data_IF_184903429636
#
_entry.id   IF_184903429636
#
_cell.length_a   1.000
_cell.length_b   1.000
_cell.length_c   1.000
_cell.angle_alpha   90.00
_cell.angle_beta   90.00
_cell.angle_gamma   90.00
#
_symmetry.space_group_name_H-M   'P 1'
#
loop_
_entity.id
_entity.type
_entity.pdbx_description
1 polymer ?
#
# COMPACT_ATOMS: atom_id res chain seq x y z
N UNK A 1 -26.07 -39.06 -59.21
CA UNK A 1 -26.35 -37.35 -58.26
C UNK A 1 -25.45 -37.65 -56.50
N UNK A 2 -24.89 -38.81 -56.43
CA UNK A 2 -24.24 -39.14 -55.21
C UNK A 2 -22.64 -38.49 -54.99
N UNK A 3 -22.01 -38.17 -56.64
CA UNK A 3 -20.76 -37.54 -56.49
C UNK A 3 -20.35 -36.07 -56.17
N UNK A 4 -21.80 -34.84 -56.99
CA UNK A 4 -21.53 -33.77 -56.39
C UNK A 4 -21.98 -33.80 -54.45
N UNK A 5 -22.70 -34.18 -53.69
CA UNK A 5 -22.87 -34.25 -52.07
C UNK A 5 -21.92 -34.67 -51.66
N UNK A 6 -20.43 -35.03 -52.57
CA UNK A 6 -19.45 -35.28 -51.66
C UNK A 6 -18.39 -34.32 -51.68
N UNK A 7 -18.66 -34.01 -52.99
CA UNK A 7 -17.69 -32.72 -53.63
C UNK A 7 -17.93 -31.46 -52.70
N UNK A 8 -19.77 -31.54 -52.51
CA UNK A 8 -19.92 -30.25 -51.94
C UNK A 8 -19.90 -30.18 -50.23
N UNK A 9 -19.51 -31.93 -49.41
CA UNK A 9 -18.77 -32.08 -48.09
C UNK A 9 -17.88 -31.91 -48.04
N UNK A 10 -16.90 -32.03 -49.01
CA UNK A 10 -15.46 -31.93 -48.97
C UNK A 10 -14.94 -30.24 -49.15
N UNK A 11 -15.87 -29.38 -49.65
CA UNK A 11 -15.76 -27.80 -49.96
C UNK A 11 -16.22 -26.96 -48.72
N UNK A 12 -17.46 -27.54 -47.60
CA UNK A 12 -18.01 -27.30 -46.08
C UNK A 12 -16.65 -27.74 -45.48
N UNK A 13 -16.06 -28.83 -45.65
CA UNK A 13 -15.11 -29.17 -44.72
C UNK A 13 -13.79 -28.16 -44.92
N UNK A 14 -12.97 -27.86 -46.19
CA UNK A 14 -12.24 -27.40 -46.13
C UNK A 14 -12.38 -25.68 -45.65
N UNK A 15 -13.40 -25.17 -46.00
CA UNK A 15 -14.06 -23.86 -45.48
C UNK A 15 -13.90 -23.90 -44.07
N UNK A 16 -14.45 -24.86 -42.90
CA UNK A 16 -14.65 -24.91 -41.41
C UNK A 16 -12.98 -24.88 -41.22
N UNK A 17 -11.77 -25.97 -42.13
CA UNK A 17 -10.98 -25.97 -41.49
C UNK A 17 -9.46 -24.81 -41.95
N UNK A 18 -10.08 -23.91 -42.88
CA UNK A 18 -9.66 -22.37 -43.10
C UNK A 18 -9.97 -21.65 -41.78
N UNK A 19 -9.95 -21.74 -40.83
CA UNK A 19 -9.64 -20.00 -39.85
C UNK A 19 -8.44 -19.75 -40.18
N UNK A 20 -8.91 -18.60 -40.87
CA UNK A 20 -7.59 -17.79 -40.72
C UNK A 20 -6.67 -17.71 -39.76
N UNK A 21 -5.69 -18.74 -38.91
CA UNK A 21 -4.43 -18.58 -38.12
C UNK A 21 -4.29 -17.20 -38.28
N UNK A 22 -4.84 -16.27 -37.09
CA UNK A 22 -4.47 -15.19 -37.02
C UNK A 22 -3.01 -15.17 -36.82
N UNK A 23 -2.25 -14.91 -37.82
CA UNK A 23 -0.84 -15.17 -37.87
C UNK A 23 -0.45 -13.81 -37.52
N UNK A 24 0.15 -13.47 -36.12
CA UNK A 24 0.76 -12.09 -35.60
C UNK A 24 1.34 -11.02 -36.57
N UNK A 25 1.69 -10.29 -36.80
CA UNK A 25 2.53 -9.53 -37.63
C UNK A 25 3.90 -9.62 -37.14
N UNK A 26 5.25 -10.15 -37.14
CA UNK A 26 5.93 -10.04 -36.26
C UNK A 26 6.44 -8.34 -36.81
N UNK A 27 6.82 -7.43 -35.98
CA UNK A 27 7.46 -6.14 -36.04
C UNK A 27 8.64 -5.87 -35.17
N UNK A 28 9.76 -5.29 -35.78
CA UNK A 28 10.92 -4.83 -35.54
C UNK A 28 11.27 -4.22 -34.03
N UNK A 29 12.01 -3.79 -33.40
CA UNK A 29 12.00 -2.75 -32.64
C UNK A 29 12.00 -1.06 -32.80
N UNK A 30 12.47 -1.26 -34.46
CA UNK A 30 12.93 0.02 -35.08
C UNK A 30 11.37 0.53 -35.59
N UNK A 31 11.03 -0.64 -36.14
CA UNK A 31 9.22 -0.47 -36.75
C UNK A 31 8.44 0.18 -35.58
N UNK A 32 8.28 -0.30 -34.76
CA UNK A 32 7.44 -0.09 -33.84
C UNK A 32 7.68 1.57 -33.22
N UNK A 33 9.37 1.60 -33.15
CA UNK A 33 9.56 2.97 -32.97
C UNK A 33 9.26 4.38 -34.15
N UNK A 34 9.40 4.14 -35.20
CA UNK A 34 9.20 4.65 -36.23
C UNK A 34 7.11 4.66 -36.09
N UNK A 35 6.20 3.93 -36.17
CA UNK A 35 5.10 3.92 -36.08
C UNK A 35 4.84 5.08 -34.82
N UNK A 36 5.29 4.92 -33.06
CA UNK A 36 5.18 5.53 -32.39
C UNK A 36 5.38 7.47 -32.61
N UNK A 37 6.42 7.06 -33.53
CA UNK A 37 7.02 8.55 -33.61
C UNK A 37 6.19 9.40 -34.87
N UNK A 38 5.59 8.47 -35.63
CA UNK A 38 4.96 8.66 -36.66
C UNK A 38 3.64 10.37 -36.45
N UNK A 39 4.60 11.30 -37.42
CA UNK A 39 4.04 12.65 -37.23
C UNK A 39 2.26 12.53 -37.37
N UNK A 40 1.34 11.90 -38.60
CA UNK A 40 0.04 11.56 -38.62
C UNK A 40 -0.47 10.87 -37.41
N UNK A 41 0.12 9.91 -36.98
CA UNK A 41 -0.17 9.13 -35.98
C UNK A 41 -0.30 10.19 -34.75
N UNK A 42 0.58 11.05 -34.53
CA UNK A 42 0.96 11.97 -33.42
C UNK A 42 -0.42 12.87 -33.07
N UNK A 43 -0.39 13.48 -34.54
CA UNK A 43 -1.45 14.44 -34.58
C UNK A 43 -3.24 13.68 -34.52
N UNK A 44 -3.35 12.55 -34.97
CA UNK A 44 -4.71 11.79 -34.73
C UNK A 44 -4.65 11.67 -33.40
N UNK A 45 -4.04 11.08 -32.31
CA UNK A 45 -4.05 11.29 -30.66
C UNK A 45 -3.96 12.36 -30.36
N UNK A 46 -3.35 13.74 -30.94
CA UNK A 46 -3.68 14.88 -30.38
C UNK A 46 -5.19 15.58 -30.52
N UNK A 47 -5.74 15.03 -31.31
CA UNK A 47 -7.23 15.20 -32.04
C UNK A 47 -8.28 13.94 -30.87
N UNK A 48 -7.39 13.43 -30.49
CA UNK A 48 -8.36 11.93 -29.74
C UNK A 48 -8.24 12.80 -28.69
N UNK A 49 -7.27 13.34 -27.86
CA UNK A 49 -7.22 13.47 -26.88
C UNK A 49 -7.97 15.15 -26.35
N UNK A 50 -8.16 15.97 -27.36
CA UNK A 50 -9.45 16.74 -27.48
C UNK A 50 -10.94 16.04 -27.06
N UNK A 51 -11.05 15.23 -27.66
CA UNK A 51 -12.32 14.81 -27.43
C UNK A 51 -12.33 13.61 -25.80
N UNK A 52 -11.20 13.14 -25.74
CA UNK A 52 -11.35 12.55 -24.42
C UNK A 52 -11.48 13.64 -23.34
N UNK A 53 -10.91 14.78 -23.58
CA UNK A 53 -11.30 16.27 -22.55
C UNK A 53 -12.63 16.88 -22.66
N UNK A 54 -13.63 16.38 -23.64
CA UNK A 54 -14.73 16.86 -24.10
C UNK A 54 -15.55 15.72 -23.50
N UNK A 55 -15.36 14.85 -23.03
CA UNK A 55 -15.67 13.47 -22.49
C UNK A 55 -16.46 12.63 -23.88
N UNK A 56 -16.63 13.22 -25.21
CA UNK A 56 -17.05 12.34 -26.45
C UNK A 56 -16.26 10.97 -26.58
N UNK A 57 -17.05 10.03 -26.03
CA UNK A 57 -16.14 8.49 -25.82
C UNK A 57 -16.71 7.98 -27.45
N UNK A 58 -18.11 8.59 -27.71
CA UNK A 58 -18.63 7.94 -28.99
C UNK A 58 -17.68 8.50 -30.18
N UNK A 59 -17.33 9.56 -30.51
CA UNK A 59 -16.97 10.28 -31.05
C UNK A 59 -15.53 9.43 -31.36
N UNK A 60 -15.00 9.47 -29.95
CA UNK A 60 -13.61 8.73 -30.08
C UNK A 60 -13.54 7.70 -30.46
N UNK A 61 -14.59 7.00 -30.34
CA UNK A 61 -14.45 5.53 -31.03
C UNK A 61 -14.34 5.22 -32.20
N UNK A 62 -15.53 5.56 -32.29
CA UNK A 62 -16.00 6.38 -34.29
C UNK A 62 -14.65 6.62 -35.04
N UNK A 63 -13.79 7.49 -34.08
CA UNK A 63 -12.38 8.13 -34.82
C UNK A 63 -11.54 6.90 -35.09
N UNK A 64 -11.45 6.23 -33.79
CA UNK A 64 -10.35 4.95 -33.58
C UNK A 64 -10.52 4.03 -34.59
N UNK A 65 -11.71 3.49 -34.47
CA UNK A 65 -12.37 2.59 -35.55
C UNK A 65 -12.12 2.70 -37.23
N UNK A 66 -12.11 4.16 -37.40
CA UNK A 66 -11.90 4.36 -38.94
C UNK A 66 -10.25 4.69 -39.22
N UNK A 67 -9.26 4.50 -38.69
CA UNK A 67 -7.87 4.01 -38.62
C UNK A 67 -7.87 2.55 -38.93
N UNK A 68 -6.96 2.42 -39.96
CA UNK A 68 -6.51 1.14 -40.64
C UNK A 68 -5.12 0.18 -39.61
N UNK A 69 -5.12 -0.70 -39.68
CA UNK A 69 -3.66 -1.24 -39.52
C UNK A 69 -2.61 -0.85 -40.26
N UNK A 70 -1.59 -0.73 -39.11
CA UNK A 70 -1.05 -0.62 -38.66
C UNK A 70 -1.90 0.52 -37.22
N UNK A 71 -1.68 1.78 -37.97
CA UNK A 71 -2.05 3.06 -37.41
C UNK A 71 -2.97 3.23 -36.14
N UNK A 72 -4.22 2.48 -36.46
CA UNK A 72 -5.21 2.04 -35.22
C UNK A 72 -4.77 1.63 -33.86
N UNK A 73 -3.56 0.61 -33.91
CA UNK A 73 -3.25 0.00 -32.66
C UNK A 73 -2.36 1.26 -32.59
N UNK A 74 -1.06 1.44 -33.20
CA UNK A 74 -0.47 2.60 -32.32
C UNK A 74 -1.02 3.77 -31.56
N UNK A 75 -2.07 4.12 -32.61
CA UNK A 75 -2.97 5.47 -31.89
C UNK A 75 -3.42 4.72 -30.62
N UNK A 76 -4.04 3.73 -30.57
CA UNK A 76 -4.98 3.02 -29.13
C UNK A 76 -3.77 3.08 -28.03
N UNK A 77 -2.58 2.77 -28.48
CA UNK A 77 -1.42 2.83 -27.41
C UNK A 77 -1.12 3.54 -26.95
N UNK A 78 -0.69 4.90 -27.75
CA UNK A 78 -0.19 6.27 -27.68
C UNK A 78 -1.12 6.90 -26.68
N UNK A 79 -2.67 7.21 -27.37
CA UNK A 79 -4.24 7.63 -26.59
C UNK A 79 -3.46 7.13 -25.27
N UNK A 80 -4.03 6.23 -25.08
CA UNK A 80 -3.34 5.16 -23.03
C UNK A 80 -2.26 5.92 -23.00
N UNK A 81 -1.35 5.60 -23.40
CA UNK A 81 0.22 5.92 -22.26
C UNK A 81 -0.34 7.77 -22.41
N UNK A 82 -0.51 8.53 -23.36
CA UNK A 82 -0.64 10.00 -22.89
C UNK A 82 -1.93 10.08 -21.69
N UNK A 83 -3.16 9.63 -21.58
CA UNK A 83 -4.16 9.46 -20.74
C UNK A 83 -3.40 8.57 -19.37
N UNK A 84 -2.09 7.89 -19.32
CA UNK A 84 -1.53 7.29 -18.23
C UNK A 84 -0.40 8.55 -17.82
N UNK A 85 0.70 9.11 -18.67
CA UNK A 85 1.60 10.13 -18.30
C UNK A 85 1.26 10.89 -18.10
N UNK A 86 0.11 11.54 -18.10
CA UNK A 86 -0.89 13.07 -17.81
C UNK A 86 -1.83 12.77 -16.69
N UNK A 87 -1.90 11.45 -15.96
CA UNK A 87 -2.82 11.13 -15.00
C UNK A 87 -4.29 11.68 -15.21
N UNK A 88 -4.08 11.57 -16.36
CA UNK A 88 -6.35 11.87 -16.25
C UNK A 88 -7.13 11.13 -15.56
N UNK A 89 -7.62 11.86 -14.74
CA UNK A 89 -9.10 11.27 -13.78
C UNK A 89 -9.77 10.74 -14.80
N UNK A 90 -10.32 9.67 -15.10
CA UNK A 90 -11.50 8.64 -15.87
C UNK A 90 -12.32 9.02 -15.41
N UNK A 91 -13.38 9.24 -16.36
CA UNK A 91 -15.19 9.46 -16.39
C UNK A 91 -15.36 8.40 -16.24
N UNK A 92 -16.70 7.53 -15.97
CA UNK A 92 -17.28 6.58 -16.04
C UNK A 92 -17.26 5.87 -17.56
N UNK A 93 -18.06 6.51 -18.36
CA UNK A 93 -17.76 6.93 -19.90
C UNK A 93 -16.42 6.62 -20.21
N UNK A 94 -15.20 6.69 -19.92
CA UNK A 94 -14.33 6.84 -20.50
C UNK A 94 -13.67 5.58 -19.72
N UNK A 95 -13.52 5.15 -18.78
CA UNK A 95 -13.80 3.75 -18.20
C UNK A 95 -13.77 2.72 -18.10
N UNK A 96 -15.19 2.63 -18.92
CA UNK A 96 -16.03 1.70 -20.18
C UNK A 96 -15.25 1.48 -21.40
N UNK A 97 -14.76 2.60 -22.19
CA UNK A 97 -14.18 2.63 -22.93
C UNK A 97 -12.61 1.97 -22.88
N UNK A 98 -11.96 2.60 -22.12
CA UNK A 98 -10.44 2.11 -21.60
C UNK A 98 -10.51 0.40 -20.82
N UNK A 99 -11.82 -0.34 -20.45
CA UNK A 99 -12.01 -1.24 -19.79
C UNK A 99 -12.11 -2.10 -21.46
N UNK A 100 -12.74 -1.83 -22.18
CA UNK A 100 -12.57 -2.43 -23.37
C UNK A 100 -11.52 -2.59 -24.61
N UNK A 101 -10.40 -1.60 -24.06
CA UNK A 101 -9.29 -1.97 -24.90
C UNK A 101 -8.06 -3.26 -24.39
N UNK A 102 -8.53 -3.15 -22.94
CA UNK A 102 -8.03 -4.62 -22.38
C UNK A 102 -8.61 -5.88 -23.42
N UNK A 103 -9.50 -6.16 -23.83
CA UNK A 103 -10.48 -6.86 -24.68
C UNK A 103 -9.89 -7.39 -26.30
N UNK A 104 -9.59 -6.58 -26.53
CA UNK A 104 -9.29 -6.74 -28.29
C UNK A 104 -8.09 -7.11 -28.19
N UNK A 105 -7.75 -8.06 -29.54
CA UNK A 105 -6.63 -8.94 -30.02
C UNK A 105 -5.76 -7.74 -30.28
N UNK A 106 -4.25 -7.96 -30.22
CA UNK A 106 -3.61 -7.35 -30.59
C UNK A 106 -2.85 -7.83 -31.80
N UNK A 107 -2.75 -7.29 -32.97
CA UNK A 107 -2.45 -8.08 -34.42
C UNK A 107 -0.89 -8.13 -34.59
N UNK A 108 -0.09 -6.93 -33.91
CA UNK A 108 1.00 -7.01 -34.16
C UNK A 108 1.96 -7.04 -32.98
N UNK A 109 3.09 -8.44 -33.30
CA UNK A 109 3.87 -8.54 -32.02
C UNK A 109 5.52 -8.24 -32.03
N UNK A 110 6.35 -8.42 -31.20
CA UNK A 110 7.43 -7.88 -31.23
C UNK A 110 8.12 -9.19 -30.73
N UNK A 111 9.24 -9.65 -30.94
CA UNK A 111 10.83 -10.30 -30.20
C UNK A 111 11.07 -9.28 -28.76
N UNK A 112 10.45 -10.06 -27.75
CA UNK A 112 11.56 -9.68 -26.62
C UNK A 112 12.59 -10.33 -26.12
N UNK A 113 13.62 -10.51 -26.06
CA UNK A 113 15.01 -11.27 -25.55
C UNK A 113 14.96 -11.15 -24.55
N UNK A 114 14.99 -11.71 -23.07
CA UNK A 114 15.77 -11.44 -21.67
C UNK A 114 16.00 -12.90 -21.22
N UNK A 115 17.16 -12.85 -20.49
CA UNK A 115 17.71 -14.25 -19.95
C UNK A 115 17.90 -15.48 -20.42
N UNK A 116 18.08 -15.45 -22.14
CA UNK A 116 18.35 -16.73 -22.44
C UNK A 116 16.76 -17.37 -23.41
N UNK A 117 15.90 -16.19 -22.95
CA UNK A 117 15.10 -16.80 -24.08
C UNK A 117 14.38 -15.51 -25.30
N UNK A 118 13.57 -16.45 -25.43
CA UNK A 118 12.47 -14.93 -26.67
C UNK A 118 11.56 -15.38 -26.77
N UNK A 119 10.51 -13.96 -26.14
CA UNK A 119 8.96 -14.11 -26.00
C UNK A 119 8.35 -13.15 -26.97
N UNK A 120 7.14 -14.13 -27.54
CA UNK A 120 6.42 -12.89 -28.56
C UNK A 120 5.45 -11.88 -27.70
N UNK A 121 5.72 -10.73 -27.50
CA UNK A 121 4.73 -9.55 -26.81
C UNK A 121 4.18 -8.74 -28.11
N UNK A 122 3.26 -8.26 -27.38
CA UNK A 122 2.08 -7.08 -28.41
C UNK A 122 3.15 -5.63 -28.69
N UNK A 123 3.28 -5.61 -29.68
CA UNK A 123 4.08 -4.36 -30.77
C UNK A 123 3.51 -3.60 -30.04
N UNK A 124 2.38 -3.10 -29.64
CA UNK A 124 1.65 -1.45 -29.03
C UNK A 124 0.86 -2.64 -27.91
N UNK A 125 1.73 -2.18 -26.35
CA UNK A 125 0.54 -2.86 -25.49
C UNK A 125 -0.44 -1.89 -25.06
N UNK A 126 -1.13 -1.60 -25.45
CA UNK A 126 -2.23 -0.78 -25.07
C UNK A 126 -2.98 -2.03 -24.22
N UNK A 127 -3.40 -3.23 -24.18
CA UNK A 127 -4.26 -3.98 -23.23
C UNK A 127 -3.68 -3.95 -21.68
N UNK A 128 -2.30 -3.61 -22.03
CA UNK A 128 -1.49 -3.88 -20.91
C UNK A 128 -1.90 -2.45 -19.79
N UNK A 129 -1.60 -0.87 -20.59
CA UNK A 129 -1.80 -0.21 -20.21
C UNK A 129 -3.56 0.55 -19.74
N UNK A 130 -4.00 -0.20 -20.38
CA UNK A 130 -5.46 -0.27 -20.23
C UNK A 130 -5.55 -1.08 -18.45
N UNK A 131 -5.37 -1.98 -18.40
CA UNK A 131 -5.05 -2.89 -17.45
C UNK A 131 -5.36 -2.28 -16.27
N UNK A 132 -3.56 -1.36 -16.31
CA UNK A 132 -3.17 -0.13 -15.15
C UNK A 132 -4.46 0.79 -14.75
N UNK A 133 -4.58 1.58 -15.96
CA UNK A 133 -5.39 2.59 -16.03
C UNK A 133 -6.94 2.01 -15.10
N UNK A 134 -7.41 0.97 -15.15
CA UNK A 134 -8.51 0.62 -14.89
C UNK A 134 -8.17 -0.05 -13.49
N UNK A 135 -7.22 -0.43 -13.12
CA UNK A 135 -6.62 -0.68 -12.16
C UNK A 135 -6.39 1.04 -10.79
N UNK A 136 -6.23 1.78 -11.41
CA UNK A 136 -5.94 3.02 -10.89
C UNK A 136 -7.35 3.42 -10.42
N UNK A 137 -8.41 3.74 -11.59
CA UNK A 137 -9.46 4.15 -11.29
C UNK A 137 -10.26 3.73 -10.55
N UNK A 138 -10.74 2.30 -10.62
CA UNK A 138 -11.07 1.34 -9.34
C UNK A 138 -10.79 1.68 -7.69
N UNK A 139 -9.06 2.23 -7.84
CA UNK A 139 -8.02 2.64 -6.54
C UNK A 139 -9.07 3.84 -6.17
N UNK A 140 -8.92 4.75 -6.98
CA UNK A 140 -9.05 6.42 -6.97
C UNK A 140 -11.10 6.40 -6.18
N UNK A 141 -11.73 5.62 -6.95
CA UNK A 141 -13.61 5.50 -7.06
C UNK A 141 -13.43 4.99 -5.08
N UNK A 142 -12.81 3.70 -4.75
CA UNK A 142 -12.61 3.43 -3.65
C UNK A 142 -12.20 3.67 -2.36
N UNK A 143 -11.04 5.12 -2.82
CA UNK A 143 -10.43 6.36 -1.59
C UNK A 143 -11.69 6.99 -1.67
N UNK A 144 -12.36 7.76 -2.79
CA UNK A 144 -12.71 8.89 -2.63
C UNK A 144 -14.79 8.40 -1.82
N UNK A 145 -14.83 6.92 -1.76
CA UNK A 145 -15.84 6.65 -1.06
C UNK A 145 -15.50 6.68 0.28
N UNK A 146 -14.33 5.68 0.35
CA UNK A 146 -14.09 5.99 2.14
C UNK A 146 -14.18 7.23 2.35
N UNK A 147 -13.17 8.27 1.86
CA UNK A 147 -13.37 9.55 2.40
C UNK A 147 -14.63 10.01 2.41
N UNK A 148 -15.38 9.95 2.10
CA UNK A 148 -16.80 10.08 2.12
C UNK A 148 -17.73 9.90 2.93
N UNK A 149 -17.45 8.45 2.88
CA UNK A 149 -17.92 7.72 3.90
C UNK A 149 -17.61 8.17 5.81
N UNK A 150 -16.39 8.58 5.26
CA UNK A 150 -16.17 8.92 7.15
C UNK A 150 -16.24 10.24 7.33
N UNK A 151 -15.96 11.21 6.47
CA UNK A 151 -16.42 12.71 6.49
C UNK A 151 -18.05 13.06 6.63
N UNK A 152 -18.62 11.93 6.34
CA UNK A 152 -19.98 11.96 6.55
C UNK A 152 -19.98 11.19 8.20
N UNK A 153 -19.70 10.99 8.70
CA UNK A 153 -19.46 9.84 9.97
C UNK A 153 -20.60 8.83 10.15
N UNK A 154 -20.50 8.57 8.88
CA UNK A 154 -21.57 7.35 8.10
C UNK A 154 -20.77 5.92 8.48
N UNK A 155 -18.88 5.89 8.56
CA UNK A 155 -18.55 4.18 8.22
C UNK A 155 -18.09 3.81 9.42
N UNK A 156 -18.99 2.61 9.58
CA UNK A 156 -18.87 1.88 10.91
C UNK A 156 -17.45 1.00 10.31
N UNK A 157 -16.31 1.33 11.50
CA UNK A 157 -15.19 0.71 10.86
C UNK A 157 -14.97 -0.81 11.13
N UNK A 158 -15.70 -1.23 12.18
CA UNK A 158 -15.71 -2.60 12.93
C UNK A 158 -16.20 -3.78 11.21
N UNK A 159 -17.23 -3.17 11.05
CA UNK A 159 -18.23 -3.92 9.76
C UNK A 159 -17.50 -3.73 8.97
N UNK A 160 -16.69 -2.46 8.62
CA UNK A 160 -16.37 -2.25 7.09
C UNK A 160 -15.07 -2.73 6.90
N UNK A 161 -14.26 -2.87 8.15
CA UNK A 161 -12.89 -4.05 7.80
C UNK A 161 -13.22 -5.44 8.28
N UNK A 162 -14.24 -5.48 8.38
CA UNK A 162 -14.33 -7.63 8.96
C UNK A 162 -15.29 -7.90 7.88
N UNK A 163 -16.04 -7.23 7.18
CA UNK A 163 -16.57 -7.54 6.10
C UNK A 163 -16.05 -8.40 4.42
N UNK A 164 -16.53 -9.01 3.96
CA UNK A 164 -15.74 -10.16 2.95
C UNK A 164 -14.46 -10.80 3.13
N UNK A 165 -13.75 -11.08 1.90
CA UNK A 165 -12.39 -11.63 1.90
C UNK A 165 -11.55 -11.33 2.61
N UNK A 166 -10.19 -12.09 3.34
CA UNK A 166 -9.05 -11.34 3.71
C UNK A 166 -8.24 -10.70 2.76
N UNK A 167 -8.79 -11.20 1.57
CA UNK A 167 -8.19 -9.88 0.86
C UNK A 167 -8.77 -8.99 0.50
N UNK A 168 -10.33 -8.74 0.42
CA UNK A 168 -10.72 -7.34 0.67
C UNK A 168 -10.41 -6.34 2.08
N UNK A 169 -10.22 -7.51 3.06
CA UNK A 169 -10.04 -6.54 4.09
C UNK A 169 -8.53 -6.16 4.59
N UNK A 170 -7.46 -6.77 3.49
CA UNK A 170 -6.41 -6.38 3.83
C UNK A 170 -6.50 -5.04 2.69
N UNK A 171 -7.07 -4.98 1.48
CA UNK A 171 -7.40 -3.79 0.74
C UNK A 171 -8.01 -2.46 1.41
N UNK A 172 -8.83 -2.79 2.25
CA UNK A 172 -9.08 -1.70 3.04
C UNK A 172 -8.75 -1.11 3.98
N UNK A 173 -7.75 -1.95 4.56
CA UNK A 173 -6.72 -1.70 5.69
C UNK A 173 -5.67 -0.92 5.11
N UNK A 174 -5.23 -1.60 4.11
CA UNK A 174 -4.06 -0.44 3.24
C UNK A 174 -4.21 0.87 2.98
N UNK A 175 -6.00 0.64 2.49
CA UNK A 175 -6.56 2.25 2.09
C UNK A 175 -6.63 3.22 3.42
N UNK A 176 -6.97 2.74 4.36
CA UNK A 176 -7.28 3.03 5.82
C UNK A 176 -5.41 3.80 6.06
N UNK A 177 -4.89 3.02 6.58
CA UNK A 177 -3.43 3.38 6.51
C UNK A 177 -2.75 4.63 5.98
N UNK A 178 -3.20 4.55 4.03
CA UNK A 178 -2.65 5.63 3.63
C UNK A 178 -3.32 6.77 3.76
N UNK A 179 -4.33 6.75 3.76
CA UNK A 179 -5.74 8.25 3.71
C UNK A 179 -5.67 8.56 5.12
N UNK A 180 -5.48 8.18 6.01
CA UNK A 180 -5.82 8.70 7.53
C UNK A 180 -5.46 9.88 7.98
N UNK A 181 -4.21 10.31 7.41
CA UNK A 181 -3.53 11.38 7.83
C UNK A 181 -4.93 12.32 6.60
N UNK A 182 -5.03 12.43 5.78
CA UNK A 182 -5.91 13.09 4.44
C UNK A 182 -7.29 13.56 5.24
N UNK A 183 -7.99 13.05 5.89
CA UNK A 183 -8.92 12.78 6.62
C UNK A 183 -9.09 14.38 7.19
N UNK A 184 -10.39 15.00 7.47
CA UNK A 184 -10.94 16.41 8.53
C UNK A 184 -9.95 15.68 9.76
N UNK A 185 -9.83 16.87 10.66
CA UNK A 185 -10.16 16.39 12.41
C UNK A 185 -11.09 15.80 12.64
N UNK A 186 -12.20 16.06 11.98
CA UNK A 186 -13.78 15.66 12.33
C UNK A 186 -13.96 14.18 12.23
N UNK A 187 -13.48 13.93 11.14
CA UNK A 187 -13.72 12.27 10.71
C UNK A 187 -12.55 11.17 11.37
N UNK A 188 -11.83 11.90 11.36
CA UNK A 188 -10.41 11.33 12.52
C UNK A 188 -10.87 11.19 14.03
N UNK A 189 -11.59 12.55 14.62
CA UNK A 189 -12.21 11.99 16.10
C UNK A 189 -13.45 10.86 15.87
N UNK A 190 -14.14 10.83 14.52
CA UNK A 190 -15.12 9.88 14.80
C UNK A 190 -14.52 8.62 14.57
N UNK A 191 -13.64 8.16 13.95
CA UNK A 191 -13.55 7.14 14.09
C UNK A 191 -12.50 6.80 15.02
N UNK A 192 -11.69 7.36 15.43
CA UNK A 192 -10.98 7.08 16.91
C UNK A 192 -11.95 6.91 17.86
N UNK A 193 -13.33 7.33 18.16
CA UNK A 193 -14.17 7.07 19.31
C UNK A 193 -15.14 6.11 19.08
N UNK A 194 -14.88 5.43 17.97
CA UNK A 194 -15.14 3.93 17.28
C UNK A 194 -14.68 3.05 18.16
N UNK A 195 -12.96 3.08 18.56
CA UNK A 195 -12.02 2.37 19.27
C UNK A 195 -12.35 2.82 20.82
N UNK A 196 -11.97 3.62 21.11
CA UNK A 196 -11.68 4.50 22.73
C UNK A 196 -13.03 4.27 23.34
N UNK A 197 -14.20 4.61 22.82
CA UNK A 197 -15.08 5.08 23.57
C UNK A 197 -16.43 3.56 23.77
N UNK A 198 -16.04 2.66 22.50
CA UNK A 198 -16.71 1.54 22.20
C UNK A 198 -16.29 0.39 23.98
N UNK A 199 -17.27 -0.40 24.26
CA UNK A 199 -17.06 -1.32 25.08
C UNK A 199 -16.03 -2.57 24.50
N UNK A 200 -14.99 -2.00 24.48
CA UNK A 200 -13.53 -3.13 23.41
C UNK A 200 -13.83 -4.79 24.13
N UNK A 201 -14.52 -5.13 23.69
CA UNK A 201 -14.72 -7.07 24.14
C UNK A 201 -15.20 -7.85 23.16
N UNK A 202 -15.04 -7.18 21.70
CA UNK A 202 -15.49 -7.98 20.60
C UNK A 202 -14.71 -8.40 19.72
N UNK A 203 -14.23 -7.20 19.12
CA UNK A 203 -13.58 -7.06 18.24
C UNK A 203 -12.07 -5.21 18.14
N UNK A 204 -10.96 -5.92 17.54
CA UNK A 204 -9.90 -4.45 17.19
C UNK A 204 -9.22 -5.16 15.80
N UNK A 205 -9.20 -3.85 15.32
CA UNK A 205 -8.64 -3.71 13.93
C UNK A 205 -7.11 -4.45 14.08
N UNK A 206 -6.44 -4.93 12.91
CA UNK A 206 -4.77 -5.02 12.80
C UNK A 206 -3.85 -3.74 13.71
N UNK A 207 -3.04 -4.93 14.12
CA UNK A 207 -1.90 -3.98 14.65
C UNK A 207 -1.26 -2.67 13.92
N UNK A 208 -0.98 -3.01 12.69
CA UNK A 208 -0.92 -1.97 11.68
C UNK A 208 -2.05 -0.95 12.17
N UNK A 209 -3.30 -0.83 11.31
CA UNK A 209 -4.35 0.14 11.40
C UNK A 209 -4.04 0.99 12.46
N UNK A 210 -3.88 0.50 14.15
CA UNK A 210 -3.99 0.89 15.19
C UNK A 210 -2.96 1.76 15.24
N UNK A 211 -1.68 1.37 15.22
CA UNK A 211 -0.40 2.24 14.97
C UNK A 211 -0.64 3.33 14.27
N UNK A 212 -1.08 3.42 13.10
CA UNK A 212 -1.18 4.59 12.05
C UNK A 212 -1.84 5.34 12.75
N UNK A 213 -3.19 5.04 13.42
CA UNK A 213 -4.45 6.05 14.03
C UNK A 213 -3.74 6.77 14.97
N UNK A 214 -2.59 5.88 16.11
CA UNK A 214 -2.24 6.26 17.11
C UNK A 214 -1.52 7.42 16.95
N UNK A 215 -0.60 7.00 15.65
CA UNK A 215 0.38 8.16 15.37
C UNK A 215 -0.03 9.26 14.63
N UNK A 216 -1.17 9.44 13.94
CA UNK A 216 -1.70 10.72 13.40
C UNK A 216 -2.77 11.58 14.91
N UNK A 217 -3.24 10.99 15.60
CA UNK A 217 -4.11 11.77 16.48
C UNK A 217 -3.66 11.84 17.66
N UNK A 218 -2.07 11.48 17.95
CA UNK A 218 -1.31 11.06 19.06
C UNK A 218 -2.58 10.85 20.48
N UNK A 219 -3.09 10.01 20.01
CA UNK A 219 -4.24 10.15 21.18
C UNK A 219 -3.88 8.88 22.25
N UNK A 220 -3.75 8.91 23.44
CA UNK A 220 -2.96 8.06 24.78
C UNK A 220 -4.10 6.63 24.46
N UNK A 221 -5.17 6.54 24.40
CA UNK A 221 -5.97 5.56 24.74
C UNK A 221 -5.86 5.02 23.26
N UNK A 222 -5.55 5.25 22.26
CA UNK A 222 -5.40 4.73 21.26
C UNK A 222 -3.65 3.63 21.17
N UNK A 223 -3.00 4.15 21.84
CA UNK A 223 -1.57 4.15 22.20
C UNK A 223 -1.78 2.44 23.70
N UNK A 224 -2.60 3.07 24.70
CA UNK A 224 -3.23 1.94 25.57
C UNK A 224 -3.59 0.84 24.92
N UNK A 225 -4.63 0.99 23.75
CA UNK A 225 -4.95 -0.10 23.32
C UNK A 225 -4.08 -0.99 22.86
N UNK A 226 -2.90 -0.35 22.37
CA UNK A 226 -2.14 -0.86 20.83
C UNK A 226 -1.12 -1.77 22.22
N UNK A 227 -0.95 -1.37 23.21
CA UNK A 227 0.34 -1.62 24.61
C UNK A 227 -0.71 -2.82 24.84
N UNK A 228 -1.92 -2.93 24.96
CA UNK A 228 -2.30 -4.18 25.39
C UNK A 228 -2.72 -5.33 24.64
N UNK A 229 -2.62 -5.41 23.32
CA UNK A 229 -2.58 -6.44 22.26
C UNK A 229 -1.05 -7.48 22.48
N UNK A 230 -1.35 -8.21 21.59
CA UNK A 230 -0.04 -9.11 21.32
C UNK A 230 0.67 -8.56 20.83
N UNK A 231 2.21 -8.47 21.09
CA UNK A 231 3.07 -7.76 20.22
C UNK A 231 3.35 -8.79 19.01
N UNK A 232 3.49 -7.73 17.50
CA UNK A 232 4.01 -8.08 16.61
C UNK A 232 5.22 -7.32 16.00
N UNK A 233 5.21 -7.55 14.92
CA UNK A 233 6.74 -6.25 13.97
C UNK A 233 5.93 -5.21 13.83
N UNK A 234 4.65 -4.69 13.81
CA UNK A 234 3.90 -3.52 13.52
C UNK A 234 4.46 -2.87 15.06
N UNK A 235 4.14 -3.08 16.22
CA UNK A 235 4.26 -2.30 17.24
C UNK A 235 5.61 -2.46 18.01
N UNK A 236 6.38 -3.13 17.39
CA UNK A 236 8.11 -3.45 17.49
C UNK A 236 8.13 -2.11 16.99
N UNK A 237 8.03 -2.16 15.21
CA UNK A 237 8.61 -0.63 14.93
C UNK A 237 7.88 0.22 15.23
N UNK A 238 6.76 0.38 15.64
CA UNK A 238 6.15 1.72 15.97
C UNK A 238 7.06 2.11 17.81
N UNK A 239 7.61 0.86 18.74
CA UNK A 239 8.14 1.53 19.56
C UNK A 239 10.07 2.09 19.40
N UNK A 240 10.26 1.17 18.22
CA UNK A 240 11.26 1.98 17.73
C UNK A 240 11.23 3.44 17.01
N UNK A 241 10.53 3.60 16.41
CA UNK A 241 9.96 4.74 16.06
C UNK A 241 9.67 6.09 16.96
N UNK A 242 8.93 5.68 17.97
CA UNK A 242 9.27 6.64 19.36
C UNK A 242 10.24 6.78 19.49
N UNK A 243 11.16 6.12 20.18
CA UNK A 243 12.65 6.15 20.41
C UNK A 243 13.53 6.80 19.36
N UNK A 244 13.10 7.06 17.72
CA UNK A 244 13.60 8.07 16.96
C UNK A 244 13.41 9.22 17.30
N UNK A 245 11.72 9.38 17.66
CA UNK A 245 10.98 10.74 17.88
C UNK A 245 11.70 11.75 19.29
N UNK A 246 11.45 10.84 20.06
CA UNK A 246 12.00 11.45 21.73
C UNK A 246 11.52 12.20 21.90
N UNK A 247 10.15 12.57 21.47
CA UNK A 247 9.57 13.80 22.40
C UNK A 247 8.89 13.19 23.58
N UNK A 248 8.77 14.41 24.53
CA UNK A 248 7.97 13.71 26.03
C UNK A 248 6.47 12.95 26.13
N UNK A 249 5.99 12.85 25.19
CA UNK A 249 5.11 11.68 24.87
C UNK A 249 5.65 10.28 24.31
N UNK A 250 6.10 10.64 23.63
CA UNK A 250 7.09 9.10 22.43
C UNK A 250 7.50 8.37 23.57
N UNK A 251 8.68 9.12 24.66
CA UNK A 251 8.95 8.78 26.20
C UNK A 251 8.06 8.17 26.55
N UNK A 252 7.06 8.99 27.21
CA UNK A 252 5.81 8.19 28.21
C UNK A 252 5.22 6.79 27.62
N UNK A 253 5.14 7.47 26.12
CA UNK A 253 4.38 6.06 25.27
C UNK A 253 5.55 4.23 25.48
N UNK A 254 6.76 5.07 25.29
CA UNK A 254 7.52 3.46 25.24
C UNK A 254 7.46 3.39 27.16
N UNK A 255 7.39 4.05 28.00
CA UNK A 255 7.46 3.58 29.40
C UNK A 255 6.01 2.79 29.36
N UNK A 256 4.82 2.96 28.96
CA UNK A 256 3.58 1.81 28.85
C UNK A 256 3.95 1.20 27.92
N UNK A 257 4.58 0.76 26.81
CA UNK A 257 4.96 -0.11 26.41
C UNK A 257 5.20 -1.31 27.02
N UNK A 258 6.38 -0.72 27.89
CA UNK A 258 6.78 -1.86 29.01
C UNK A 258 6.48 -2.33 29.89
N UNK A 259 5.13 -1.74 29.89
CA UNK A 259 4.21 -3.13 30.68
C UNK A 259 3.62 -4.12 29.30
N UNK A 260 3.64 -4.21 28.89
CA UNK A 260 3.45 -5.46 27.49
C UNK A 260 4.78 -6.26 28.16
N UNK A 261 4.73 -7.91 28.71
CA UNK A 261 5.44 -8.48 28.66
C UNK A 261 6.66 -8.95 27.66
N UNK A 262 6.24 -8.45 26.19
CA UNK A 262 6.37 -9.00 24.84
C UNK A 262 7.65 -7.57 24.42
N UNK A 263 7.17 -6.56 24.89
CA UNK A 263 7.36 -5.30 24.62
C UNK A 263 8.37 -4.88 25.36
N UNK A 264 8.59 -5.34 26.66
CA UNK A 264 9.02 -4.86 27.77
C UNK A 264 11.05 -4.48 27.42
N UNK A 265 11.35 -5.23 27.16
CA UNK A 265 12.74 -5.43 27.14
C UNK A 265 13.15 -4.71 25.73
N UNK A 266 12.67 -4.57 24.85
CA UNK A 266 13.02 -3.90 24.01
C UNK A 266 12.66 -2.32 24.16
N UNK A 267 11.54 -2.13 25.13
CA UNK A 267 11.16 -0.44 25.52
C UNK A 267 12.47 -0.06 26.58
N UNK A 268 12.75 -0.79 27.48
CA UNK A 268 13.87 -0.66 28.14
C UNK A 268 15.40 -0.40 27.33
N UNK A 269 15.85 -1.13 26.52
CA UNK A 269 16.61 -1.40 25.72
C UNK A 269 16.91 0.64 25.23
N UNK A 270 15.47 0.97 24.83
CA UNK A 270 15.33 2.05 23.93
C UNK A 270 15.12 3.19 24.76
N UNK A 271 14.88 3.22 26.03
CA UNK A 271 15.21 4.02 26.99
C UNK A 271 15.89 4.13 27.53
N UNK A 272 16.41 3.39 27.77
CA UNK A 272 18.54 3.25 28.51
C UNK A 272 19.22 4.26 27.26
N UNK A 273 18.76 3.58 25.78
CA UNK A 273 19.80 4.44 24.83
C UNK A 273 19.54 6.40 24.63
N UNK A 274 18.65 6.90 25.47
CA UNK A 274 18.29 8.12 25.15
C UNK A 274 19.57 8.53 25.97
N UNK A 275 20.40 9.95 25.41
CA UNK A 275 21.19 10.92 25.65
C UNK A 275 20.82 11.89 25.58
N UNK A 276 20.97 13.13 26.38
CA UNK A 276 21.08 12.68 27.72
C UNK A 276 19.63 12.02 28.44
N UNK A 277 19.86 11.68 29.51
CA UNK A 277 18.67 10.76 30.27
C UNK A 277 17.75 12.20 30.60
N UNK A 278 16.91 12.11 30.23
CA UNK A 278 15.30 13.16 31.07
C UNK A 278 15.28 12.60 32.49
N UNK A 279 14.77 13.45 33.06
CA UNK A 279 14.51 12.91 34.90
C UNK A 279 12.96 12.10 35.12
N UNK A 280 12.53 12.47 34.10
CA UNK A 280 10.84 11.49 33.79
C UNK A 280 11.93 9.73 33.46
N UNK A 281 12.47 9.56 32.59
CA UNK A 281 13.39 8.47 32.23
C UNK A 281 14.00 7.99 33.35
N UNK A 282 14.77 8.58 34.19
CA UNK A 282 15.34 8.40 35.16
C UNK A 282 14.79 7.86 36.63
N UNK A 283 13.66 8.33 36.77
CA UNK A 283 12.62 7.93 37.85
C UNK A 283 11.98 6.91 37.55
N UNK A 284 11.58 6.78 36.02
CA UNK A 284 10.99 5.70 35.68
C UNK A 284 11.90 4.35 35.87
N UNK A 285 13.10 4.21 35.37
CA UNK A 285 14.32 3.03 35.32
C UNK A 285 14.66 2.73 36.63
N UNK A 286 14.46 3.72 37.58
CA UNK A 286 15.19 3.61 39.27
C UNK A 286 14.03 2.82 39.71
N UNK A 287 12.76 3.38 39.26
CA UNK A 287 11.78 2.54 39.78
C UNK A 287 11.63 0.70 39.20
N UNK A 288 11.95 0.52 38.06
CA UNK A 288 12.02 -0.76 37.45
C UNK A 288 13.31 -1.44 38.26
N UNK A 289 14.33 -0.71 38.56
CA UNK A 289 15.75 -1.30 39.52
C UNK A 289 15.16 -1.62 41.00
N UNK A 290 13.81 -1.37 41.04
CA UNK A 290 13.42 -1.97 42.80
C UNK A 290 12.91 -3.34 42.75
N UNK A 291 12.52 -3.97 41.23
CA UNK A 291 11.85 -5.15 41.05
C UNK A 291 13.34 -6.16 40.88
N UNK A 292 13.09 -7.35 41.38
CA UNK A 292 13.93 -8.25 41.26
C UNK A 292 14.14 -8.78 39.66
N UNK A 293 13.64 -9.05 39.12
CA UNK A 293 13.15 -9.29 37.71
C UNK A 293 13.49 -8.13 36.66
N UNK A 294 13.85 -7.10 36.77
CA UNK A 294 14.15 -6.05 35.72
C UNK A 294 15.76 -5.38 36.48
N UNK A 295 15.60 -5.57 37.57
CA UNK A 295 17.39 -4.87 38.32
C UNK A 295 18.63 -5.30 37.45
N UNK A 296 19.02 -6.24 37.36
CA UNK A 296 19.84 -6.74 36.04
C UNK A 296 19.84 -6.46 34.72
N UNK A 297 18.71 -6.79 34.13
CA UNK A 297 18.64 -5.92 33.18
C UNK A 297 18.74 -4.61 32.50
N UNK A 298 18.23 -4.06 33.38
CA UNK A 298 18.01 -2.51 33.43
C UNK A 298 19.10 -1.92 33.85
N UNK A 299 20.41 -2.31 34.46
CA UNK A 299 21.35 -1.41 35.25
C UNK A 299 22.44 -2.14 33.79
N UNK A 300 22.46 -3.40 33.19
CA UNK A 300 22.98 -3.69 32.46
C UNK A 300 23.31 -2.60 30.90
N UNK A 301 21.78 -2.37 30.85
CA UNK A 301 21.36 -1.56 29.36
C UNK A 301 21.66 -0.01 29.48
N UNK A 302 21.76 0.41 31.05
CA UNK A 302 21.65 1.54 31.11
C UNK A 302 23.75 1.64 31.12
N UNK A 303 24.35 0.66 31.38
CA UNK A 303 26.05 0.89 31.43
C UNK A 303 26.62 0.65 29.72
N UNK A 304 25.80 -0.31 29.07
CA UNK A 304 25.79 -0.50 27.78
C UNK A 304 25.70 0.95 26.84
N UNK A 305 24.52 1.38 27.21
CA UNK A 305 24.54 2.80 27.02
C UNK A 305 25.76 4.17 27.68
N UNK A 306 26.38 4.04 28.19
CA UNK A 306 26.86 4.72 28.65
C UNK A 306 26.64 5.52 30.01
N UNK A 307 25.80 5.35 30.99
CA UNK A 307 25.26 5.68 31.85
C UNK A 307 25.71 4.61 33.57
N UNK A 308 26.65 3.82 33.09
CA UNK A 308 27.27 3.22 34.36
C UNK A 308 27.60 4.26 36.28
N UNK A 309 28.22 5.20 35.15
CA UNK A 309 28.58 6.03 36.64
C UNK A 309 27.52 6.76 37.36
N UNK A 310 26.38 7.54 36.78
CA UNK A 310 25.40 7.00 37.27
C UNK A 310 24.37 6.24 37.54
N UNK A 311 24.66 4.59 37.05
CA UNK A 311 23.97 3.61 37.67
C UNK A 311 24.99 3.11 39.14
N UNK A 312 25.77 3.30 39.40
CA UNK A 312 27.21 3.40 40.65
C UNK A 312 26.08 4.29 42.09
N UNK A 313 25.90 5.24 41.43
CA UNK A 313 25.44 6.34 42.14
C UNK A 313 24.14 6.28 42.94
N UNK A 314 23.36 5.77 41.66
CA UNK A 314 21.78 5.14 42.31
C UNK A 314 21.80 4.17 42.98
N UNK A 315 22.54 3.13 43.30
CA UNK A 315 22.94 1.84 43.63
C UNK A 315 23.70 2.28 45.39
N UNK A 316 24.08 3.64 45.39
CA UNK A 316 24.63 3.43 46.43
C UNK A 316 24.03 4.68 47.41
N UNK A 317 23.05 5.31 46.79
CA UNK A 317 22.46 6.38 47.02
C UNK A 317 20.94 6.18 47.81
N UNK A 318 20.19 5.03 46.76
CA UNK A 318 19.11 4.48 46.81
C UNK A 318 18.82 3.33 47.59
N UNK A 319 18.70 2.98 48.74
CA UNK A 319 18.06 1.79 49.75
C UNK A 319 17.24 0.77 49.11
N UNK A 320 16.32 1.61 47.91
CA UNK A 320 15.30 0.50 47.25
C UNK A 320 15.63 -0.04 46.58
N UNK A 321 16.81 0.46 46.11
CA UNK A 321 17.17 -0.29 44.38
C UNK A 321 18.02 -1.54 44.79
N UNK A 322 17.59 -3.09 43.83
CA UNK A 322 18.57 -3.84 44.37
C UNK A 322 19.86 -3.62 44.04
N UNK A 323 20.69 -3.09 45.11
CA UNK A 323 22.09 -2.55 45.13
C UNK A 323 22.97 -3.62 44.72
N UNK A 324 22.73 -5.16 44.78
CA UNK A 324 23.47 -6.10 44.75
C UNK A 324 23.44 -6.36 43.74
N UNK A 325 22.14 -6.72 42.94
CA UNK A 325 22.02 -7.01 41.76
C UNK A 325 22.58 -5.90 40.57
N UNK A 326 22.64 -4.57 41.02
CA UNK A 326 23.15 -4.16 39.72
C UNK A 326 24.06 -3.89 39.79
N UNK A 327 25.30 -4.07 41.17
CA UNK A 327 26.66 -4.15 41.09
C UNK A 327 27.31 -4.67 40.35
N UNK A 328 26.00 -6.77 40.28
CA UNK A 328 26.75 -7.86 39.75
C UNK A 328 26.76 -7.34 38.16
N UNK A 329 25.61 -7.19 37.96
CA UNK A 329 25.63 -6.54 36.75
C UNK A 329 26.55 -5.61 36.10
N UNK A 330 26.98 -4.75 36.74
CA UNK A 330 27.73 -3.25 36.07
C UNK A 330 29.31 -4.39 36.35
N UNK A 331 29.67 -5.19 36.97
CA UNK A 331 30.75 -6.12 36.97
C UNK A 331 31.48 -7.37 35.43
N UNK A 332 30.10 -7.77 35.10
CA UNK A 332 30.46 -8.55 33.90
C UNK A 332 30.41 -7.64 32.44
#
# INVERSE_FOLDING_TARGET
MLQGWLASLLLVFAALLSQPAFASKEMTQQEVNQWISNPIVQQKVTEYMDLVMKDDIDGLKFALNRLALPQQEVARYVLLQEIEQRSIILTPKMAIFVKSQKSLPTTYTMLERGDGYEFSIPAFNYPAISARLIKSWNSDQKTLEFILQVEREELVLRDWLSEGTDYDRQIREDLLVREFDSLSPEANAYLTKQLTEATITEWLPSTRVLVRMAQVNQDEKLYELLWKMRADYHSQAELERLAQVKSPFAMHQIMLASRNPSLKQQAITELASINPLPENVKNFLVARMTSVDDASFVATQLAQNGHSGWVRDVASSNSQVKASLILQALSN
#
